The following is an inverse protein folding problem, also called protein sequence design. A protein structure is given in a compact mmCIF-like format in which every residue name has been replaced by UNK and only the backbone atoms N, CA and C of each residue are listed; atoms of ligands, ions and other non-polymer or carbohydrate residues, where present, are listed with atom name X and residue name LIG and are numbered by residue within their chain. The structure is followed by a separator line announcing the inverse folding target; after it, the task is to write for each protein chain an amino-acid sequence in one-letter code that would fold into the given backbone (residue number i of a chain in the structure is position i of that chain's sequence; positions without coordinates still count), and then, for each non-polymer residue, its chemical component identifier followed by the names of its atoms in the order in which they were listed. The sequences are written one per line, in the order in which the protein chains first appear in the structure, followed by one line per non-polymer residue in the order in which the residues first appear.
data_IF_762826871950
#
_entry.id   IF_762826871950
#
_cell.length_a   1.000
_cell.length_b   1.000
_cell.length_c   1.000
_cell.angle_alpha   90.00
_cell.angle_beta   90.00
_cell.angle_gamma   90.00
#
_symmetry.space_group_name_H-M   'P 1'
#
loop_
_entity.id
_entity.type
_entity.pdbx_description
1 polymer ?
#
# COMPACT_ATOMS: atom_id res chain seq x y z
N UNK A 1 -18.61 -26.73 -16.07
CA UNK A 1 -18.59 -24.97 -16.92
C UNK A 1 -18.09 -24.42 -16.13
N UNK A 2 -17.08 -23.33 -16.79
CA UNK A 2 -16.70 -22.41 -15.85
C UNK A 2 -16.99 -21.28 -15.10
N UNK A 3 -17.09 -20.65 -14.15
CA UNK A 3 -17.69 -19.68 -13.67
C UNK A 3 -16.64 -18.17 -13.38
N UNK A 4 -15.70 -18.41 -13.32
CA UNK A 4 -14.69 -17.08 -13.61
C UNK A 4 -13.40 -17.47 -13.27
N UNK A 5 -12.41 -16.81 -14.13
CA UNK A 5 -11.08 -16.64 -14.08
C UNK A 5 -10.62 -16.04 -13.59
N UNK A 6 -9.30 -16.40 -12.17
CA UNK A 6 -9.52 -16.30 -10.97
C UNK A 6 -7.86 -15.62 -10.75
N UNK A 7 -7.16 -16.50 -11.70
CA UNK A 7 -5.67 -16.17 -11.78
C UNK A 7 -4.99 -16.43 -13.20
N UNK A 8 -3.30 -16.23 -13.55
CA UNK A 8 -3.12 -16.41 -14.15
C UNK A 8 -1.59 -16.91 -14.19
N UNK A 9 -0.67 -17.76 -14.13
CA UNK A 9 0.49 -18.21 -14.34
C UNK A 9 1.56 -18.56 -15.40
N UNK A 10 3.04 -18.52 -15.49
CA UNK A 10 3.37 -18.74 -16.46
C UNK A 10 3.94 -20.21 -15.63
N UNK A 11 3.32 -21.35 -15.86
CA UNK A 11 3.75 -23.01 -15.47
C UNK A 11 5.05 -23.25 -15.56
N UNK A 12 5.21 -24.78 -14.94
CA UNK A 12 7.05 -24.73 -15.03
C UNK A 12 7.56 -25.41 -16.21
N UNK A 13 6.41 -25.74 -17.23
CA UNK A 13 7.00 -25.91 -18.55
C UNK A 13 6.83 -24.63 -19.71
N UNK A 14 6.59 -23.14 -18.62
CA UNK A 14 6.90 -21.90 -19.49
C UNK A 14 5.23 -21.39 -20.40
N UNK A 15 4.26 -22.63 -20.61
CA UNK A 15 2.97 -22.57 -20.76
C UNK A 15 2.34 -21.35 -19.72
N UNK A 16 1.34 -20.77 -20.47
CA UNK A 16 0.55 -19.96 -19.80
C UNK A 16 -0.88 -21.04 -18.91
N UNK A 17 -1.07 -20.98 -17.61
CA UNK A 17 -1.86 -21.53 -16.93
C UNK A 17 -2.29 -20.47 -16.18
N UNK A 18 -4.11 -21.09 -16.26
CA UNK A 18 -4.80 -19.62 -15.64
C UNK A 18 -6.08 -20.79 -14.13
N UNK A 19 -6.31 -20.19 -13.37
CA UNK A 19 -6.48 -20.88 -12.29
C UNK A 19 -8.38 -20.47 -12.79
N UNK A 20 -8.76 -21.38 -12.39
CA UNK A 20 -10.40 -21.67 -12.92
C UNK A 20 -11.08 -22.12 -11.98
N UNK A 21 -12.54 -21.11 -11.63
CA UNK A 21 -13.22 -21.56 -10.21
C UNK A 21 -14.48 -22.12 -11.30
N UNK A 22 -14.49 -23.65 -10.72
CA UNK A 22 -15.62 -24.29 -11.53
C UNK A 22 -17.19 -23.87 -10.74
N UNK A 23 -18.37 -23.79 -11.55
CA UNK A 23 -19.28 -23.35 -11.06
C UNK A 23 -19.85 -24.44 -10.14
N UNK A 24 -20.74 -24.00 -8.45
CA UNK A 24 -21.21 -25.31 -7.84
C UNK A 24 -19.61 -25.64 -7.04
N UNK A 25 -18.42 -25.37 -7.34
CA UNK A 25 -17.63 -25.56 -6.22
C UNK A 25 -17.10 -24.88 -5.77
N UNK A 26 -16.47 -24.68 -4.52
CA UNK A 26 -15.81 -23.68 -3.73
C UNK A 26 -14.50 -23.60 -3.96
N UNK A 27 -13.56 -22.53 -3.72
CA UNK A 27 -12.38 -21.85 -4.38
C UNK A 27 -11.12 -23.15 -4.01
N UNK A 28 -11.22 -23.86 -2.90
CA UNK A 28 -10.59 -25.46 -2.96
C UNK A 28 -10.29 -26.09 -3.74
N UNK A 29 -11.15 -26.30 -4.71
CA UNK A 29 -11.74 -27.30 -6.12
C UNK A 29 -10.83 -26.48 -6.94
N UNK A 30 -10.47 -24.85 -7.10
CA UNK A 30 -10.20 -24.59 -8.14
C UNK A 30 -8.72 -25.62 -8.97
N UNK A 31 -8.88 -25.35 -10.52
CA UNK A 31 -7.69 -26.05 -10.96
C UNK A 31 -7.11 -24.97 -12.31
N UNK A 32 -5.45 -25.06 -12.22
CA UNK A 32 -4.64 -24.70 -13.48
C UNK A 32 -4.73 -25.32 -14.58
N UNK A 33 -5.65 -24.44 -15.65
CA UNK A 33 -5.80 -25.27 -17.14
C UNK A 33 -5.07 -24.44 -17.79
N UNK A 34 -4.41 -24.70 -18.83
CA UNK A 34 -3.85 -24.73 -19.99
C UNK A 34 -5.00 -24.16 -20.59
N UNK A 35 -4.18 -22.46 -21.42
CA UNK A 35 -4.65 -21.72 -22.35
C UNK A 35 -5.97 -22.04 -23.64
N UNK A 36 -5.55 -23.48 -23.69
CA UNK A 36 -5.70 -24.39 -24.70
C UNK A 36 -7.36 -25.24 -24.12
N UNK A 37 -7.29 -25.29 -22.65
CA UNK A 37 -8.57 -25.86 -22.55
C UNK A 37 -9.90 -24.56 -22.34
N UNK A 38 -9.47 -23.65 -22.44
CA UNK A 38 -10.39 -22.39 -22.25
C UNK A 38 -10.43 -21.60 -23.70
N UNK A 39 -10.86 -22.58 -24.30
CA UNK A 39 -11.32 -22.06 -25.77
C UNK A 39 -12.53 -21.69 -25.43
N UNK A 40 -13.46 -20.60 -25.97
CA UNK A 40 -14.50 -19.92 -25.78
C UNK A 40 -14.69 -19.44 -24.04
N UNK A 41 -13.72 -19.24 -23.14
CA UNK A 41 -13.58 -18.51 -22.10
C UNK A 41 -13.14 -17.03 -22.26
N UNK A 42 -13.02 -16.24 -23.36
CA UNK A 42 -12.19 -14.98 -24.09
C UNK A 42 -12.61 -14.13 -23.19
N UNK A 43 -13.64 -13.92 -22.22
CA UNK A 43 -14.67 -12.71 -22.16
C UNK A 43 -13.98 -12.89 -20.63
N UNK A 44 -14.11 -13.76 -19.87
CA UNK A 44 -13.69 -14.47 -18.55
C UNK A 44 -12.27 -13.71 -18.79
N UNK A 45 -11.13 -14.58 -19.60
CA UNK A 45 -9.75 -14.27 -19.42
C UNK A 45 -9.82 -12.58 -19.61
N UNK A 46 -10.35 -11.56 -20.55
CA UNK A 46 -9.77 -10.04 -20.48
C UNK A 46 -10.35 -9.77 -19.06
N UNK A 47 -11.22 -10.03 -18.32
CA UNK A 47 -12.09 -9.53 -16.96
C UNK A 47 -11.01 -9.71 -15.94
N UNK A 48 -10.27 -10.98 -16.08
CA UNK A 48 -9.25 -11.27 -15.10
C UNK A 48 -7.81 -10.31 -15.18
N UNK A 49 -7.64 -10.25 -16.70
CA UNK A 49 -6.77 -9.08 -16.75
C UNK A 49 -6.71 -7.74 -16.18
N UNK A 50 -8.18 -7.62 -16.93
CA UNK A 50 -8.35 -6.07 -16.43
C UNK A 50 -8.62 -5.82 -14.47
N UNK A 51 -8.90 -7.11 -13.76
CA UNK A 51 -9.06 -7.06 -12.80
C UNK A 51 -7.43 -6.93 -11.72
N UNK A 52 -6.94 -8.01 -12.98
CA UNK A 52 -5.27 -7.52 -12.09
C UNK A 52 -4.39 -6.45 -12.68
N UNK A 53 -4.45 -6.03 -13.60
CA UNK A 53 -4.21 -4.52 -14.00
C UNK A 53 -5.18 -3.24 -12.94
N UNK A 54 -6.25 -3.36 -12.72
CA UNK A 54 -6.23 -2.52 -11.43
C UNK A 54 -6.02 -2.61 -10.17
N UNK A 55 -6.03 -4.14 -9.80
CA UNK A 55 -5.37 -4.58 -8.12
C UNK A 55 -3.89 -3.87 -8.46
N UNK A 56 -3.07 -3.86 -9.20
CA UNK A 56 -2.01 -3.69 -9.65
C UNK A 56 -2.02 -2.03 -9.24
N UNK A 57 -2.53 -1.32 -9.86
CA UNK A 57 -2.69 0.05 -10.27
C UNK A 57 -3.12 0.58 -8.59
N UNK A 58 -4.03 -0.24 -7.84
CA UNK A 58 -4.61 0.10 -6.45
C UNK A 58 -3.34 0.18 -5.41
N UNK A 59 -2.61 -1.44 -5.86
CA UNK A 59 -1.49 -1.72 -4.70
C UNK A 59 -0.46 -0.28 -4.99
N UNK A 60 0.42 0.40 -6.06
CA UNK A 60 0.75 1.15 -6.70
C UNK A 60 0.17 2.51 -5.79
N UNK A 61 -0.81 2.78 -6.21
CA UNK A 61 -1.57 4.13 -5.31
C UNK A 61 -1.81 4.15 -4.08
N UNK A 62 -1.92 2.86 -3.41
CA UNK A 62 -1.65 2.48 -1.59
C UNK A 62 -0.64 3.07 -1.39
N UNK A 63 0.32 2.23 -1.77
CA UNK A 63 2.07 2.45 -1.50
C UNK A 63 2.19 3.81 -1.38
N UNK A 64 1.99 4.71 -2.61
CA UNK A 64 2.31 6.32 -3.05
C UNK A 64 1.53 6.79 -2.21
N UNK A 65 0.27 6.25 -1.35
CA UNK A 65 -0.44 6.94 0.01
C UNK A 65 0.45 7.26 1.02
N UNK A 66 0.99 5.83 1.53
CA UNK A 66 1.64 5.61 2.39
C UNK A 66 2.87 5.85 2.94
N UNK A 67 3.35 6.21 2.05
CA UNK A 67 4.86 7.04 2.00
C UNK A 67 4.61 8.62 1.85
N UNK A 68 3.24 9.05 1.47
CA UNK A 68 2.85 10.87 1.62
C UNK A 68 2.56 10.72 3.34
N UNK A 69 1.68 10.21 3.29
CA UNK A 69 1.41 9.83 5.08
C UNK A 69 2.86 9.76 5.62
N UNK A 70 3.62 8.82 5.66
CA UNK A 70 4.78 8.51 6.64
C UNK A 70 6.30 10.20 6.63
N UNK A 71 6.02 10.45 5.70
CA UNK A 71 6.48 12.10 4.51
C UNK A 71 5.53 13.18 6.08
N UNK A 72 4.13 12.70 5.93
CA UNK A 72 3.66 14.37 6.68
C UNK A 72 3.69 14.16 7.73
N UNK A 73 3.76 12.78 8.74
CA UNK A 73 4.04 12.74 9.63
C UNK A 73 5.65 12.98 10.50
N UNK A 74 6.49 12.51 9.54
CA UNK A 74 8.05 13.28 9.98
C UNK A 74 8.10 14.48 9.86
N UNK A 75 7.02 15.57 9.29
CA UNK A 75 6.95 16.54 9.19
C UNK A 75 6.57 17.64 10.26
N UNK A 76 5.50 16.69 10.46
CA UNK A 76 4.66 17.53 11.44
C UNK A 76 5.76 17.27 12.90
N UNK A 77 6.23 16.23 13.22
CA UNK A 77 7.13 15.48 14.28
C UNK A 77 8.25 16.71 14.39
N UNK A 78 8.96 16.91 13.08
CA UNK A 78 10.00 17.91 13.21
C UNK A 78 9.79 19.14 13.18
N UNK A 79 8.23 19.58 13.20
CA UNK A 79 7.92 21.44 13.45
C UNK A 79 7.48 21.20 15.00
N UNK A 80 6.87 20.48 15.48
CA UNK A 80 6.60 20.54 16.93
C UNK A 80 8.14 20.44 17.76
N UNK A 81 8.96 19.28 17.68
CA UNK A 81 10.22 19.37 18.37
C UNK A 81 10.78 20.64 17.99
N UNK A 82 10.88 21.51 17.06
CA UNK A 82 11.39 23.00 16.82
C UNK A 82 10.53 24.16 17.78
N UNK A 83 9.35 23.85 17.77
CA UNK A 83 8.47 24.60 18.83
C UNK A 83 8.82 24.20 20.18
N UNK A 84 9.01 22.91 20.77
CA UNK A 84 9.47 22.69 22.14
C UNK A 84 10.60 23.96 21.87
N UNK A 85 11.84 23.07 21.24
CA UNK A 85 13.17 23.71 21.36
C UNK A 85 12.92 25.48 21.31
N UNK A 86 11.92 26.03 20.85
CA UNK A 86 12.06 27.84 20.94
C UNK A 86 11.57 28.15 22.04
N UNK A 87 10.51 27.28 22.76
CA UNK A 87 9.62 27.82 24.23
C UNK A 87 11.12 27.65 25.66
N UNK A 88 11.71 25.97 25.30
CA UNK A 88 13.33 26.27 26.19
C UNK A 88 13.86 27.01 26.01
N UNK A 89 14.47 27.20 25.39
CA UNK A 89 15.20 28.80 24.81
C UNK A 89 14.96 30.26 25.60
N UNK A 90 13.34 30.42 25.35
CA UNK A 90 13.08 31.49 25.61
C UNK A 90 12.67 31.68 27.09
N UNK A 91 12.34 30.34 27.78
CA UNK A 91 11.98 30.50 29.88
C UNK A 91 13.82 31.19 30.06
N UNK A 92 14.70 29.97 29.43
CA UNK A 92 15.78 29.67 29.83
C UNK A 92 16.77 31.46 29.85
N UNK A 93 16.49 31.84 28.70
CA UNK A 93 16.44 33.62 28.21
C UNK A 93 15.69 34.29 29.63
N UNK A 94 14.80 34.26 29.93
CA UNK A 94 13.67 34.72 30.78
C UNK A 94 14.37 34.43 32.19
N UNK A 95 14.80 32.99 32.51
CA UNK A 95 15.26 32.90 34.10
C UNK A 95 17.14 33.57 34.02
N UNK A 96 17.83 33.64 32.87
CA UNK A 96 19.08 34.89 32.87
C UNK A 96 19.01 35.75 33.43
N UNK A 97 17.66 36.33 32.70
CA UNK A 97 17.12 37.70 32.56
C UNK A 97 17.24 38.07 34.27
N UNK A 98 16.00 37.19 34.71
CA UNK A 98 15.70 37.36 36.31
C UNK A 98 16.67 36.92 37.14
N UNK A 99 17.64 36.49 36.83
CA UNK A 99 18.65 36.33 37.70
C UNK A 99 19.58 37.20 37.75
N UNK A 100 20.25 37.79 36.65
CA UNK A 100 21.00 39.46 36.45
C UNK A 100 20.55 40.32 37.44
N UNK A 101 19.09 40.40 37.08
CA UNK A 101 18.39 41.70 37.92
C UNK A 101 18.05 41.58 39.31
N UNK A 102 18.17 40.63 39.65
CA UNK A 102 18.15 40.09 41.54
C UNK A 102 19.47 40.25 41.90
N UNK A 103 20.61 40.57 41.05
CA UNK A 103 21.95 40.79 41.59
C UNK A 103 22.19 41.97 41.61
N UNK A 104 21.41 42.84 41.28
CA UNK A 104 21.65 44.42 41.26
C UNK A 104 21.30 44.96 42.04
N UNK A 105 20.36 44.84 43.57
CA UNK A 105 19.57 45.28 44.65
C UNK A 105 20.68 44.53 45.72
#
# INVERSE_FOLDING_TARGET
QVEAIVDERVGEMGALEYLVQWVGWGPKFNSWEPRENLNGCEELLKQCAIRKKAAAANASKKHELQIALEKFVAKKEEEEQQLEFIEEENEANLLDMYSRRAEEK
#
